data_IF_888617155905
#
_entry.id   IF_888617155905
#
_cell.length_a   1.000
_cell.length_b   1.000
_cell.length_c   1.000
_cell.angle_alpha   90.00
_cell.angle_beta   90.00
_cell.angle_gamma   90.00
#
_symmetry.space_group_name_H-M   'P 1'
#
loop_
_entity.id
_entity.type
_entity.pdbx_description
1 polymer ?
#
# COMPACT_ATOMS: atom_id res chain seq x y z
N UNK A 1 1.71 7.82 20.89
CA UNK A 1 3.02 8.71 21.33
C UNK A 1 4.00 8.27 19.80
N UNK A 2 4.39 9.63 19.29
CA UNK A 2 5.22 9.24 17.86
C UNK A 2 6.77 8.80 18.46
N UNK A 3 6.71 7.73 17.58
CA UNK A 3 7.78 6.95 17.24
C UNK A 3 9.42 7.83 17.31
N UNK A 4 10.03 7.35 18.43
CA UNK A 4 10.91 8.22 18.04
C UNK A 4 11.99 8.16 17.60
N UNK A 5 12.20 7.06 16.72
CA UNK A 5 12.86 6.94 15.40
C UNK A 5 11.99 7.24 14.11
N UNK A 6 11.05 7.90 13.88
CA UNK A 6 10.47 8.24 13.12
C UNK A 6 11.12 9.49 12.32
N UNK A 7 11.42 9.51 10.94
CA UNK A 7 12.20 10.52 10.15
C UNK A 7 11.42 11.91 10.43
N UNK A 8 12.50 12.70 10.90
CA UNK A 8 11.89 14.23 10.68
C UNK A 8 11.09 14.86 8.85
N UNK A 9 12.35 14.21 8.32
CA UNK A 9 11.64 14.25 6.80
C UNK A 9 10.65 13.13 6.28
N UNK A 10 9.86 13.60 5.10
CA UNK A 10 8.97 12.75 4.69
C UNK A 10 9.62 12.05 3.99
N UNK A 11 9.87 10.21 4.15
CA UNK A 11 9.96 9.23 3.06
C UNK A 11 9.57 9.37 1.76
N UNK A 12 10.95 9.44 1.03
CA UNK A 12 10.76 9.41 -1.09
C UNK A 12 11.36 8.47 -1.10
N UNK A 13 10.58 7.63 -2.00
CA UNK A 13 11.97 6.48 -2.98
C UNK A 13 13.12 7.95 -3.51
N UNK A 14 14.37 7.11 -3.68
CA UNK A 14 15.28 7.71 -4.75
C UNK A 14 15.01 7.77 -6.15
N UNK A 15 15.37 8.91 -6.83
CA UNK A 15 14.88 8.83 -8.05
C UNK A 15 16.64 9.29 -8.89
N UNK A 16 16.54 8.91 -10.11
CA UNK A 16 17.89 8.66 -10.93
C UNK A 16 18.48 7.42 -11.48
N UNK A 17 19.28 7.01 -12.07
CA UNK A 17 20.44 6.34 -12.22
C UNK A 17 21.27 5.94 -10.92
N UNK A 18 21.37 6.82 -10.30
CA UNK A 18 22.77 6.50 -8.89
C UNK A 18 21.92 5.40 -8.41
N UNK A 19 22.67 4.13 -7.85
CA UNK A 19 22.21 3.45 -6.86
C UNK A 19 22.89 3.29 -5.25
N UNK A 20 22.25 2.77 -4.45
CA UNK A 20 22.58 3.04 -3.01
C UNK A 20 22.92 1.42 -2.59
N UNK A 21 21.99 0.08 -3.39
CA UNK A 21 22.43 -1.14 -2.83
C UNK A 21 23.24 -1.37 -4.16
N UNK A 22 23.65 -2.54 -4.12
CA UNK A 22 24.70 -3.56 -4.55
C UNK A 22 24.28 -3.63 -5.97
N UNK A 23 23.08 -3.87 -6.13
CA UNK A 23 22.15 -4.20 -7.72
C UNK A 23 20.84 -3.56 -7.48
N UNK A 24 20.80 -3.61 -8.94
CA UNK A 24 18.93 -3.22 -9.38
C UNK A 24 18.35 -3.80 -8.43
N UNK A 25 18.11 -5.13 -8.08
CA UNK A 25 17.30 -5.85 -7.90
C UNK A 25 16.98 -5.58 -6.37
N UNK A 26 17.95 -4.89 -5.46
CA UNK A 26 17.76 -4.43 -4.16
C UNK A 26 17.75 -3.05 -4.47
N UNK A 27 17.90 -2.68 -4.83
CA UNK A 27 17.94 -0.83 -4.98
C UNK A 27 16.15 -0.42 -5.49
N UNK A 28 15.67 -1.56 -6.43
CA UNK A 28 14.22 -2.04 -6.77
C UNK A 28 13.26 -1.65 -5.76
N UNK A 29 13.76 -3.03 -4.27
CA UNK A 29 12.84 -3.66 -3.54
C UNK A 29 12.85 -2.45 -2.47
N UNK A 30 14.01 -1.60 -2.17
CA UNK A 30 14.43 -0.40 -1.35
C UNK A 30 13.48 0.82 -2.06
N UNK A 31 13.67 1.35 -2.85
CA UNK A 31 12.83 2.20 -3.86
C UNK A 31 11.48 2.22 -4.05
N UNK A 32 10.58 1.00 -3.85
CA UNK A 32 9.41 0.32 -3.40
C UNK A 32 9.20 0.54 -2.15
N UNK A 33 9.50 -0.06 -1.36
CA UNK A 33 9.28 0.03 0.36
C UNK A 33 9.31 1.92 0.83
N UNK A 34 10.21 2.30 0.01
CA UNK A 34 10.00 3.92 0.34
C UNK A 34 9.11 4.35 -0.58
N UNK A 35 8.10 4.36 -1.85
CA UNK A 35 7.47 4.55 -2.62
C UNK A 35 6.05 4.74 -2.06
N UNK A 36 6.22 2.98 -1.33
CA UNK A 36 4.62 3.10 -0.02
C UNK A 36 4.80 3.88 0.59
N UNK A 37 5.57 4.49 1.24
CA UNK A 37 5.70 5.72 2.52
C UNK A 37 5.57 6.92 1.45
N UNK A 38 5.60 7.10 0.63
CA UNK A 38 5.39 8.84 -0.29
C UNK A 38 4.44 9.74 0.83
N UNK A 39 4.31 10.53 0.86
CA UNK A 39 3.32 10.99 1.40
C UNK A 39 2.21 11.47 0.37
N UNK A 40 2.29 11.71 -0.97
CA UNK A 40 1.96 11.73 -2.23
C UNK A 40 0.96 10.19 -2.15
N UNK A 41 1.95 9.39 -1.95
CA UNK A 41 0.95 7.95 -2.05
C UNK A 41 0.10 7.47 -0.46
N UNK A 42 1.16 7.32 0.19
CA UNK A 42 0.39 6.24 1.37
C UNK A 42 -0.49 7.14 1.97
N UNK A 43 -1.60 6.69 3.09
CA UNK A 43 -2.48 7.32 3.32
C UNK A 43 -2.55 8.18 4.94
N UNK A 44 -1.19 7.71 5.67
CA UNK A 44 -0.78 8.00 6.83
C UNK A 44 0.76 7.59 6.95
N UNK A 45 1.87 7.93 5.70
CA UNK A 45 2.64 7.32 5.85
C UNK A 45 3.98 7.62 7.10
N UNK A 46 3.40 8.55 8.32
CA UNK A 46 4.05 8.89 9.41
C UNK A 46 3.88 7.71 10.57
N UNK A 47 2.78 6.90 10.81
CA UNK A 47 2.42 5.56 11.08
C UNK A 47 2.78 4.47 10.41
N UNK A 48 3.74 4.62 9.17
CA UNK A 48 4.00 3.68 8.30
C UNK A 48 2.88 2.45 7.20
N UNK A 49 1.33 3.52 7.53
CA UNK A 49 0.48 3.54 6.78
C UNK A 49 0.14 3.61 5.74
N UNK A 50 0.04 2.44 4.70
CA UNK A 50 0.21 2.74 3.04
C UNK A 50 -1.71 2.78 2.95
N UNK A 51 -2.27 2.20 3.32
CA UNK A 51 -3.80 2.03 3.13
C UNK A 51 -4.54 0.89 3.32
N UNK A 52 -5.92 0.90 3.54
CA UNK A 52 -7.01 -0.11 4.19
C UNK A 52 -7.01 -0.45 5.54
N UNK A 53 -6.45 0.94 6.27
CA UNK A 53 -7.09 0.88 7.61
C UNK A 53 -5.61 0.79 7.93
N UNK A 54 -5.63 -0.18 8.48
CA UNK A 54 -3.77 -0.32 9.06
C UNK A 54 -2.71 -1.00 8.61
N UNK A 55 -2.97 -1.05 7.20
CA UNK A 55 -2.03 -1.91 6.38
C UNK A 55 -0.45 -1.22 6.22
N UNK A 56 0.05 -1.57 7.03
CA UNK A 56 1.38 -0.96 6.53
C UNK A 56 2.55 -1.50 5.70
N UNK A 57 3.52 -0.70 5.38
CA UNK A 57 4.91 -1.49 4.89
C UNK A 57 5.91 -1.68 5.60
N UNK A 58 5.69 -1.78 7.13
CA UNK A 58 6.83 -2.09 8.13
C UNK A 58 6.06 -1.82 9.53
N UNK A 59 6.77 -3.00 9.96
CA UNK A 59 6.50 -3.16 11.63
C UNK A 59 6.56 -1.83 12.75
N UNK A 60 7.52 -1.16 12.27
CA UNK A 60 7.85 -0.21 13.09
C UNK A 60 9.28 0.28 12.43
N UNK A 61 9.29 1.92 13.06
CA UNK A 61 10.23 2.79 12.14
C UNK A 61 12.17 2.53 12.45
N UNK A 62 11.96 1.17 13.40
CA UNK A 62 13.39 0.79 13.53
C UNK A 62 13.52 -1.04 12.46
N UNK A 63 12.28 -1.32 12.37
CA UNK A 63 12.12 -2.45 11.34
C UNK A 63 12.37 -1.91 10.05
N UNK A 64 11.66 -0.85 9.54
CA UNK A 64 11.91 0.20 8.49
C UNK A 64 13.50 0.16 8.08
N UNK A 65 14.42 0.51 9.22
CA UNK A 65 15.73 1.31 8.94
C UNK A 65 16.20 -0.07 8.80
N UNK A 66 16.13 -1.21 9.28
CA UNK A 66 16.85 -2.44 9.36
C UNK A 66 16.58 -2.99 8.24
N UNK A 67 15.71 -3.10 7.47
CA UNK A 67 15.27 -3.26 6.05
C UNK A 67 15.69 -2.54 5.15
N UNK A 68 16.11 -1.19 4.88
CA UNK A 68 16.35 -0.28 4.21
C UNK A 68 18.57 -0.44 4.54
N UNK A 69 18.51 -1.03 5.54
CA UNK A 69 20.10 -1.15 5.76
C UNK A 69 20.56 -2.32 5.35
N UNK A 70 19.66 -3.03 5.43
CA UNK A 70 20.03 -4.79 5.02
C UNK A 70 19.82 -4.77 3.61
N UNK A 71 18.95 -4.16 2.97
CA UNK A 71 18.81 -3.84 1.00
C UNK A 71 20.30 -3.25 0.85
N UNK A 72 20.37 -2.17 1.39
CA UNK A 72 21.80 -1.57 0.91
C UNK A 72 22.99 -2.34 0.48
N UNK A 73 23.23 -3.29 1.81
CA UNK A 73 24.72 -4.52 1.93
C UNK A 73 24.05 -5.67 0.86
N UNK A 74 22.67 -6.07 0.62
CA UNK A 74 22.34 -7.75 0.24
C UNK A 74 22.87 -7.93 -0.84
N UNK A 75 24.19 -9.25 -1.17
CA UNK A 75 24.65 -9.48 -1.88
C UNK A 75 23.50 -9.92 -3.23
N UNK A 76 24.25 -10.18 -4.20
CA UNK A 76 23.30 -10.48 -5.60
C UNK A 76 22.84 -12.15 -5.46
N UNK A 77 23.44 -12.70 -4.77
CA UNK A 77 23.62 -14.83 -4.14
C UNK A 77 22.52 -14.49 -2.79
N UNK A 78 22.14 -13.76 -2.21
CA UNK A 78 21.32 -12.90 -0.67
C UNK A 78 20.21 -13.08 -0.82
N UNK A 79 19.06 -14.00 -0.01
CA UNK A 79 17.51 -13.40 0.34
C UNK A 79 17.66 -13.30 1.41
N UNK A 80 16.82 -12.09 1.47
CA UNK A 80 16.04 -10.80 2.73
C UNK A 80 14.82 -12.05 3.00
N UNK A 81 15.00 -12.45 4.34
CA UNK A 81 13.30 -12.86 4.79
C UNK A 81 12.46 -11.93 5.67
N UNK A 82 11.63 -10.89 5.23
CA UNK A 82 10.89 -10.34 6.03
C UNK A 82 9.89 -10.90 7.13
N UNK A 83 9.64 -10.64 7.86
CA UNK A 83 8.45 -12.08 8.83
C UNK A 83 7.32 -10.26 8.94
N UNK A 84 6.09 -10.46 9.01
CA UNK A 84 5.31 -9.73 9.20
C UNK A 84 5.74 -7.45 9.42
N UNK A 85 6.83 -7.67 8.67
CA UNK A 85 7.33 -6.40 8.53
C UNK A 85 8.28 -6.00 9.23
N UNK A 86 8.96 -7.29 9.40
CA UNK A 86 10.47 -7.34 10.29
C UNK A 86 11.36 -8.43 9.53
N UNK A 87 12.49 -7.18 9.24
CA UNK A 87 13.55 -8.22 8.84
C UNK A 87 14.24 -8.86 9.71
N UNK A 88 13.81 -10.32 9.67
CA UNK A 88 14.72 -11.57 10.44
C UNK A 88 15.79 -12.25 10.15
N UNK A 89 16.02 -12.40 9.04
CA UNK A 89 17.25 -13.32 8.63
C UNK A 89 17.69 -12.88 7.08
N UNK A 90 19.03 -13.49 6.97
CA UNK A 90 19.51 -13.35 5.72
C UNK A 90 20.18 -14.56 5.04
N UNK A 91 19.94 -14.90 4.34
CA UNK A 91 20.27 -16.39 3.90
C UNK A 91 21.44 -16.37 2.43
N UNK A 92 22.30 -17.03 1.99
CA UNK A 92 23.01 -17.45 0.98
C UNK A 92 21.81 -17.94 -0.12
N UNK A 93 21.92 -17.64 -1.19
CA UNK A 93 21.12 -18.41 -2.38
C UNK A 93 21.62 -18.71 -3.28
N UNK A 94 21.01 -17.90 -4.17
CA UNK A 94 21.68 -18.08 -5.80
C UNK A 94 20.81 -16.60 -7.13
N UNK A 95 21.86 -16.04 -7.30
CA UNK A 95 21.75 -14.98 -8.34
C UNK A 95 20.16 -14.89 -9.13
N UNK A 96 19.46 -16.12 -9.41
CA UNK A 96 18.18 -16.17 -10.25
C UNK A 96 17.04 -16.42 -9.04
N UNK A 97 17.20 -16.64 -7.37
CA UNK A 97 16.46 -16.75 -6.44
C UNK A 97 15.69 -14.75 -6.08
N UNK A 98 14.48 -14.91 -5.44
CA UNK A 98 13.86 -13.89 -4.99
C UNK A 98 15.10 -13.03 -3.69
N UNK A 99 15.69 -11.78 -4.25
CA UNK A 99 16.20 -11.19 -3.13
C UNK A 99 15.45 -10.56 -1.98
N UNK A 100 14.35 -10.45 -1.66
CA UNK A 100 13.37 -10.64 -0.63
C UNK A 100 12.35 -11.58 -0.44
N UNK A 101 11.94 -12.29 0.67
CA UNK A 101 10.86 -13.08 0.94
C UNK A 101 9.98 -12.31 2.05
N UNK A 102 8.83 -12.15 1.55
CA UNK A 102 7.62 -11.47 2.92
C UNK A 102 6.78 -12.75 3.16
N UNK A 103 6.61 -12.92 4.34
CA UNK A 103 5.25 -13.33 4.63
C UNK A 103 4.94 -12.66 6.06
N UNK A 104 3.45 -12.11 5.28
CA UNK A 104 3.15 -10.97 6.75
C UNK A 104 1.69 -11.43 7.49
N UNK A 105 1.09 -11.39 8.42
CA UNK A 105 -0.21 -11.27 8.80
C UNK A 105 -0.37 -13.23 9.08
N UNK A 106 0.22 -13.57 8.73
CA UNK A 106 0.27 -15.49 8.69
C UNK A 106 -0.30 -15.56 10.73
N UNK A 107 -1.21 -15.93 10.61
CA UNK A 107 -1.77 -16.75 11.87
C UNK A 107 -2.21 -18.08 11.26
N UNK A 108 -2.11 -19.22 12.52
CA UNK A 108 -2.76 -20.76 12.06
C UNK A 108 -3.83 -20.44 12.39
N UNK A 109 -5.10 -20.84 11.74
CA UNK A 109 -6.64 -20.97 11.23
C UNK A 109 -7.84 -20.41 12.81
N UNK A 110 -7.06 -21.60 13.82
CA UNK A 110 -7.74 -21.58 14.86
C UNK A 110 -7.67 -20.15 15.94
N UNK A 111 -6.69 -19.55 15.59
CA UNK A 111 -6.49 -17.82 15.68
C UNK A 111 -6.43 -16.85 15.38
N UNK A 112 -7.27 -17.37 13.48
CA UNK A 112 -6.95 -16.41 12.72
C UNK A 112 -8.17 -15.21 12.85
N UNK A 113 -8.25 -14.71 13.72
CA UNK A 113 -8.95 -13.12 14.08
C UNK A 113 -8.98 -11.88 14.36
N UNK A 114 -9.03 -10.68 14.71
CA UNK A 114 -9.00 -9.65 14.70
C UNK A 114 -8.77 -9.26 16.24
N UNK A 115 -9.53 -10.40 17.28
CA UNK A 115 -9.05 -10.18 18.38
C UNK A 115 -7.36 -10.64 18.65
N UNK A 116 -7.02 -11.75 18.80
CA UNK A 116 -5.20 -12.65 18.22
C UNK A 116 -4.84 -11.19 18.05
N UNK A 117 -5.16 -11.49 16.41
CA UNK A 117 -4.47 -10.01 15.60
C UNK A 117 -3.69 -9.35 16.14
N UNK A 118 -5.10 -8.11 16.96
CA UNK A 118 -4.84 -7.37 17.94
C UNK A 118 -3.51 -6.83 18.78
N UNK A 119 -4.25 -8.53 19.53
CA UNK A 119 -3.16 -8.60 20.74
C UNK A 119 -1.63 -8.66 20.53
N UNK A 120 -1.69 -9.23 19.25
CA UNK A 120 0.01 -9.40 18.75
C UNK A 120 0.48 -8.23 17.99
N UNK A 121 -0.40 -7.46 18.03
CA UNK A 121 -0.05 -6.06 16.97
C UNK A 121 0.69 -5.48 18.31
N UNK A 122 -0.38 -5.14 19.33
CA UNK A 122 -0.13 -4.48 19.95
C UNK A 122 1.23 -4.91 20.86
N UNK A 123 1.57 -6.41 20.91
CA UNK A 123 3.17 -6.71 21.56
C UNK A 123 3.98 -6.49 20.75
N UNK A 124 3.73 -6.00 19.38
CA UNK A 124 4.81 -6.00 18.24
C UNK A 124 5.09 -7.06 17.51
N UNK A 125 4.47 -8.15 17.67
CA UNK A 125 4.60 -9.36 16.96
C UNK A 125 4.50 -9.23 15.55
N UNK A 126 2.98 -8.88 15.63
CA UNK A 126 2.66 -8.78 14.03
C UNK A 126 2.32 -7.52 13.51
N UNK A 127 2.29 -7.88 11.94
CA UNK A 127 1.72 -6.43 11.19
C UNK A 127 0.66 -6.74 9.99
N UNK A 128 0.06 -5.86 9.90
CA UNK A 128 -1.04 -6.14 8.96
C UNK A 128 -0.45 -5.77 7.05
N UNK A 129 -0.15 -6.40 6.53
CA UNK A 129 0.40 -6.29 5.56
C UNK A 129 -0.53 -5.49 4.62
N UNK A 130 -1.84 -6.04 4.09
CA UNK A 130 -2.56 -6.10 3.21
C UNK A 130 -2.28 -6.64 2.24
N UNK A 131 -2.50 -6.15 1.14
CA UNK A 131 -2.23 -6.78 0.15
C UNK A 131 -0.86 -6.30 -0.67
N UNK A 132 -0.64 -5.17 -1.01
CA UNK A 132 0.54 -4.13 -2.07
C UNK A 132 1.20 -3.58 -0.45
N UNK A 133 0.25 -3.16 0.50
CA UNK A 133 0.91 -2.29 1.77
C UNK A 133 2.74 -2.69 2.50
N UNK A 134 2.32 -4.15 2.83
CA UNK A 134 3.10 -4.66 3.40
C UNK A 134 4.19 -5.64 2.32
N UNK A 135 3.97 -5.39 0.76
CA UNK A 135 5.02 -6.20 -0.28
C UNK A 135 5.14 -5.53 -0.67
N UNK A 136 4.92 -3.78 -1.20
CA UNK A 136 6.15 -2.58 -1.72
C UNK A 136 5.66 -2.43 -2.81
N UNK A 137 4.58 -2.82 -3.11
CA UNK A 137 3.81 -2.42 -4.75
C UNK A 137 2.47 -1.57 -4.84
N UNK A 138 2.64 -0.47 -3.93
CA UNK A 138 1.54 0.25 -4.06
C UNK A 138 1.91 1.28 -4.32
N UNK A 139 0.90 1.81 -5.28
CA UNK A 139 1.03 3.07 -6.58
C UNK A 139 0.04 3.90 -6.79
N UNK A 140 -0.66 4.17 -5.26
CA UNK A 140 -1.51 4.97 -4.44
C UNK A 140 -2.72 4.36 -5.35
N UNK A 141 -4.47 5.08 -5.48
CA UNK A 141 -5.31 5.05 -5.94
C UNK A 141 -5.12 4.29 -7.44
N UNK A 142 -4.85 4.46 -8.39
CA UNK A 142 -4.50 4.37 -9.25
C UNK A 142 -4.38 2.72 -9.41
N UNK A 143 -3.73 1.79 -8.43
CA UNK A 143 -3.53 0.29 -8.19
C UNK A 143 -4.92 -0.57 -8.34
N UNK A 144 -6.35 -0.08 -8.02
CA UNK A 144 -7.39 -0.30 -8.17
C UNK A 144 -8.27 0.05 -9.45
N UNK A 145 -8.08 1.36 -10.04
CA UNK A 145 -8.74 1.88 -10.55
C UNK A 145 -9.26 1.18 -11.89
N UNK A 146 -8.42 0.31 -12.21
CA UNK A 146 -9.01 -0.60 -13.63
C UNK A 146 -9.55 -1.36 -13.12
N UNK A 147 -9.29 -1.73 -12.57
CA UNK A 147 -10.18 -3.11 -11.59
C UNK A 147 -11.38 -2.34 -11.18
N UNK A 148 -12.01 -0.93 -10.58
CA UNK A 148 -13.03 -0.89 -10.19
C UNK A 148 -13.91 -0.10 -11.58
N UNK A 149 -12.93 0.35 -12.22
CA UNK A 149 -13.53 0.91 -13.71
C UNK A 149 -14.07 -0.48 -14.51
N UNK A 150 -13.34 -1.61 -14.77
CA UNK A 150 -14.16 -2.67 -14.98
C UNK A 150 -15.16 -3.51 -14.50
N UNK A 151 -15.12 -3.01 -13.27
CA UNK A 151 -16.54 -3.68 -12.67
C UNK A 151 -18.00 -2.68 -12.95
N UNK A 152 -17.59 -1.31 -12.91
CA UNK A 152 -18.48 -0.85 -13.46
C UNK A 152 -19.27 -0.49 -15.04
N UNK A 153 -17.78 -0.91 -16.05
CA UNK A 153 -17.73 -1.31 -17.09
C UNK A 153 -18.89 -3.24 -17.29
N UNK A 154 -18.51 -3.79 -16.53
CA UNK A 154 -19.31 -5.12 -16.47
C UNK A 154 -20.76 -4.88 -15.91
N UNK A 155 -21.08 -4.27 -15.04
CA UNK A 155 -22.64 -3.59 -14.90
C UNK A 155 -23.01 -2.92 -15.59
N UNK A 156 -22.60 -2.21 -16.64
CA UNK A 156 -22.96 -1.28 -17.23
C UNK A 156 -23.47 -2.22 -18.45
N UNK A 157 -22.72 -3.43 -18.94
CA UNK A 157 -22.73 -4.16 -19.73
C UNK A 157 -24.21 -4.68 -19.66
N UNK A 158 -24.71 -5.82 -18.47
CA UNK A 158 -25.28 -6.51 -18.34
C UNK A 158 -26.74 -5.74 -17.82
N UNK A 159 -26.38 -4.59 -17.33
CA UNK A 159 -27.60 -4.09 -17.02
C UNK A 159 -28.46 -2.96 -17.58
N UNK A 160 -27.42 -1.83 -18.13
CA UNK A 160 -27.89 -0.52 -18.79
C UNK A 160 -27.85 -0.55 -20.58
N UNK A 161 -26.85 -1.75 -20.92
CA UNK A 161 -26.44 -1.47 -22.41
C UNK A 161 -25.26 -0.61 -22.56
N UNK A 162 -24.15 -1.26 -22.27
CA UNK A 162 -23.13 -1.19 -21.98
C UNK A 162 -22.34 0.48 -21.60
N UNK A 163 -22.96 1.23 -20.75
CA UNK A 163 -23.05 2.41 -20.45
C UNK A 163 -23.47 3.28 -19.19
N UNK A 164 -23.13 3.77 -18.74
CA UNK A 164 -23.52 4.14 -17.44
C UNK A 164 -24.08 5.56 -17.19
N UNK A 165 -23.72 6.08 -18.92
CA UNK A 165 -24.52 7.67 -18.72
C UNK A 165 -26.23 7.42 -18.90
N UNK A 166 -26.23 8.66 -17.65
CA UNK A 166 -27.79 8.51 -17.29
C UNK A 166 -27.84 8.40 -15.96
N UNK A 167 -27.25 7.14 -15.61
CA UNK A 167 -27.12 6.91 -14.34
C UNK A 167 -26.62 7.38 -13.09
N UNK A 168 -26.95 7.34 -11.86
CA UNK A 168 -26.68 7.41 -10.40
C UNK A 168 -25.85 6.08 -9.99
N UNK A 169 -24.88 6.06 -9.29
CA UNK A 169 -23.82 5.34 -8.86
C UNK A 169 -23.67 6.36 -7.07
N UNK A 170 -24.58 5.27 -6.13
CA UNK A 170 -24.27 5.79 -5.13
C UNK A 170 -23.44 4.56 -4.12
N UNK A 171 -22.68 5.48 -3.77
CA UNK A 171 -21.68 4.05 -2.97
C UNK A 171 -21.09 5.18 -1.69
N UNK A 172 -19.89 4.60 -1.08
CA UNK A 172 -19.52 5.05 0.10
C UNK A 172 -17.88 4.99 0.16
N UNK A 173 -17.16 5.95 0.88
CA UNK A 173 -16.12 5.94 1.45
C UNK A 173 -14.96 6.29 0.40
N UNK A 174 -13.72 7.36 0.44
CA UNK A 174 -13.16 7.61 -0.56
C UNK A 174 -11.43 7.45 0.18
N UNK A 175 -11.15 6.45 0.73
CA UNK A 175 -9.69 6.40 0.91
C UNK A 175 -8.57 5.55 0.22
N UNK A 176 -7.43 5.18 0.01
CA UNK A 176 -6.71 4.91 -0.72
C UNK A 176 -7.33 4.30 -1.73
N UNK A 177 -8.22 2.94 -1.80
CA UNK A 177 -8.76 2.45 -2.86
C UNK A 177 -10.16 2.74 -3.06
N UNK A 178 -11.05 3.24 -1.98
CA UNK A 178 -12.32 3.66 -2.29
C UNK A 178 -12.28 4.92 -2.71
N UNK A 179 -11.37 5.82 -3.06
CA UNK A 179 -11.07 7.12 -3.74
C UNK A 179 -10.88 7.07 -5.56
N UNK A 180 -10.75 5.97 -5.45
CA UNK A 180 -11.15 5.82 -7.61
C UNK A 180 -12.09 5.30 -7.77
N UNK A 181 -13.26 5.02 -7.21
CA UNK A 181 -14.69 4.92 -7.83
C UNK A 181 -15.50 6.11 -8.23
N UNK A 182 -15.31 7.07 -7.86
CA UNK A 182 -15.89 8.63 -8.70
C UNK A 182 -15.01 8.72 -10.09
N UNK A 183 -13.50 8.41 -9.78
CA UNK A 183 -13.51 8.50 -11.46
C UNK A 183 -13.48 7.25 -12.26
N UNK A 184 -12.98 5.92 -11.68
CA UNK A 184 -14.40 4.76 -12.49
C UNK A 184 -15.31 4.87 -13.02
N UNK A 185 -16.68 5.41 -12.39
CA UNK A 185 -17.63 5.58 -12.69
C UNK A 185 -17.69 6.74 -14.05
N UNK A 186 -17.31 7.75 -13.94
CA UNK A 186 -17.45 8.76 -14.61
C UNK A 186 -16.48 8.64 -16.04
N UNK A 187 -15.55 7.46 -16.07
CA UNK A 187 -14.82 7.41 -17.11
C UNK A 187 -16.19 5.79 -17.47
N UNK A 188 -16.99 5.66 -17.25
CA UNK A 188 -18.08 5.16 -17.49
C UNK A 188 -19.35 5.69 -17.93
N UNK A 189 -19.10 7.01 -18.09
CA UNK A 189 -20.00 8.22 -18.10
C UNK A 189 -21.19 8.11 -17.78
N UNK A 190 -21.00 7.54 -16.11
CA UNK A 190 -22.08 7.57 -14.93
C UNK A 190 -21.66 8.72 -14.09
N UNK A 191 -22.87 9.53 -13.28
CA UNK A 191 -22.65 10.21 -12.09
C UNK A 191 -22.69 9.54 -10.32
N UNK A 192 -21.94 9.83 -9.73
CA UNK A 192 -20.92 9.69 -8.70
C UNK A 192 -21.49 10.13 -7.35
N UNK A 193 -22.35 10.16 -6.65
CA UNK A 193 -22.37 10.24 -5.55
C UNK A 193 -21.57 9.18 -4.18
N UNK A 194 -20.74 10.13 -3.77
CA UNK A 194 -19.88 9.01 -2.66
C UNK A 194 -19.93 9.61 -1.29
N UNK A 195 -20.30 8.75 -0.57
CA UNK A 195 -20.70 9.41 0.70
C UNK A 195 -19.19 9.06 1.92
N UNK A 196 -18.64 10.26 2.09
CA UNK A 196 -17.27 10.02 2.90
C UNK A 196 -17.66 10.85 4.29
N UNK A 197 -16.85 10.29 5.51
CA UNK A 197 -17.18 11.21 7.07
C UNK A 197 -15.83 12.17 7.13
N UNK A 198 -14.65 11.73 6.38
CA UNK A 198 -13.70 12.42 7.04
C UNK A 198 -13.42 13.04 5.89
N UNK A 199 -13.39 14.80 5.59
CA UNK A 199 -13.26 15.73 5.15
C UNK A 199 -11.80 15.45 4.45
N UNK A 200 -10.56 15.38 5.17
CA UNK A 200 -9.09 15.48 4.58
C UNK A 200 -8.97 14.33 3.68
N UNK A 201 -9.96 13.34 3.66
CA UNK A 201 -10.04 12.19 2.91
C UNK A 201 -10.45 12.89 1.63
N UNK A 202 -12.02 13.59 1.17
CA UNK A 202 -12.29 14.66 0.24
C UNK A 202 -11.30 15.37 -0.71
N UNK A 203 -10.67 16.29 0.31
CA UNK A 203 -9.86 17.15 -0.11
C UNK A 203 -8.58 16.63 -0.77
N UNK A 204 -8.37 15.50 -0.23
CA UNK A 204 -7.07 14.36 -1.20
C UNK A 204 -7.63 13.94 -2.50
N UNK A 205 -8.78 13.49 -2.40
CA UNK A 205 -9.33 13.08 -3.92
C UNK A 205 -9.40 13.91 -5.19
N UNK A 206 -10.15 15.29 -4.49
CA UNK A 206 -10.35 16.61 -4.75
C UNK A 206 -8.65 16.87 -5.64
N UNK A 207 -7.74 17.16 -4.46
CA UNK A 207 -6.66 17.59 -5.13
C UNK A 207 -6.14 16.65 -5.97
N UNK A 208 -6.27 15.28 -6.26
CA UNK A 208 -5.66 14.48 -6.95
C UNK A 208 -6.41 13.97 -8.23
N UNK A 209 -7.74 15.22 -8.23
CA UNK A 209 -8.93 14.86 -9.40
C UNK A 209 -9.07 13.62 -9.58
N UNK A 210 -9.84 13.23 -8.81
CA UNK A 210 -10.25 11.65 -8.39
C UNK A 210 -12.04 11.94 -8.47
N UNK A 211 -11.76 13.29 -7.72
CA UNK A 211 -13.26 13.58 -7.40
C UNK A 211 -13.68 15.02 -7.99
N UNK A 212 -14.54 15.47 -8.75
CA UNK A 212 -14.99 16.78 -8.94
C UNK A 212 -15.40 17.74 -8.63
N UNK A 213 -15.97 17.37 -7.06
CA UNK A 213 -16.68 18.15 -6.18
C UNK A 213 -17.17 17.90 -4.86
N UNK A 214 -16.88 18.37 -3.95
CA UNK A 214 -17.19 18.13 -2.44
C UNK A 214 -18.34 19.05 -1.95
#
# INVERSE_FOLDING_TARGET
>A
MSDPLRPREPVRAPRGAARSCLGWPQEAAMRMLMNNLDPDVAERWEDLVVYGGTGKAARSWQAYDRIVATLQRLRADQTLLVQSGKPVGVFDTHPEAPRVLIANALLVPAWGDWEHFRRYEAMGLTMYGQMTAGSWIYIGTQGILQGTYETFAACAQKHFGGSLAGRLVLTAGLGGMGGAQPLAITMNEGVAIIVEVDDERIERRLRLSYVDRA
#
